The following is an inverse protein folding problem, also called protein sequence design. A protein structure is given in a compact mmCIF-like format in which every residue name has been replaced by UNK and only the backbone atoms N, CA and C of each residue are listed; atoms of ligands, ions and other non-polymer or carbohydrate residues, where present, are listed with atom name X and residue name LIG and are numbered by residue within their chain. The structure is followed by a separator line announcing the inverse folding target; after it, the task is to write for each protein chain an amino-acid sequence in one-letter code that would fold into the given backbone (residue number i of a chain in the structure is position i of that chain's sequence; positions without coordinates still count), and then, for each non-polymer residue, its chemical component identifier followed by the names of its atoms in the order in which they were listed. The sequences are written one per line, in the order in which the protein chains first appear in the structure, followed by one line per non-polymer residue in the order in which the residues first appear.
data_IF_729884258176
#
_entry.id   IF_729884258176
#
_cell.length_a   1.000
_cell.length_b   1.000
_cell.length_c   1.000
_cell.angle_alpha   90.00
_cell.angle_beta   90.00
_cell.angle_gamma   90.00
#
_symmetry.space_group_name_H-M   'P 1'
#
loop_
_entity.id
_entity.type
_entity.pdbx_description
1 polymer ?
#
# COMPACT_ATOMS: atom_id res chain seq x y z
N UNK A 1 22.78 1.61 16.21
CA UNK A 1 21.52 1.95 15.62
C UNK A 1 21.27 0.95 14.24
N UNK A 2 20.52 0.29 14.02
CA UNK A 2 20.34 0.10 12.46
C UNK A 2 18.97 1.16 12.31
N UNK A 3 19.52 2.19 11.53
CA UNK A 3 18.33 3.15 11.09
C UNK A 3 16.98 2.33 10.14
N UNK A 4 16.32 1.07 10.93
CA UNK A 4 15.38 0.22 10.20
C UNK A 4 14.57 0.87 9.43
N UNK A 5 14.63 0.06 8.31
CA UNK A 5 13.45 0.42 7.39
C UNK A 5 11.61 0.35 8.35
N UNK A 6 10.76 1.56 8.11
CA UNK A 6 9.67 1.63 8.80
C UNK A 6 8.88 1.80 7.74
N UNK A 7 8.16 1.25 7.23
CA UNK A 7 7.30 0.76 5.99
C UNK A 7 6.04 1.49 6.05
N UNK A 8 5.56 1.72 7.55
CA UNK A 8 4.08 2.55 7.52
C UNK A 8 4.75 3.88 7.83
N UNK A 9 5.37 4.78 8.49
CA UNK A 9 6.08 5.69 8.86
C UNK A 9 6.39 6.32 6.77
N UNK A 10 7.43 5.44 5.82
CA UNK A 10 7.28 5.56 4.73
C UNK A 10 6.03 5.98 3.81
N UNK A 11 5.60 5.02 4.41
CA UNK A 11 3.94 5.36 3.74
C UNK A 11 3.52 6.23 3.91
N UNK A 12 3.02 6.38 5.26
CA UNK A 12 2.40 7.72 5.83
C UNK A 12 3.72 9.25 5.25
N UNK A 13 4.80 9.18 4.71
CA UNK A 13 5.70 10.31 4.51
C UNK A 13 5.16 10.17 2.92
N UNK A 14 4.70 9.16 2.09
CA UNK A 14 4.24 9.08 1.00
C UNK A 14 3.20 9.69 0.65
N UNK A 15 2.05 9.30 1.39
CA UNK A 15 0.64 9.91 1.70
C UNK A 15 0.96 11.36 1.60
N UNK A 16 1.27 11.96 2.35
CA UNK A 16 1.65 13.09 2.70
C UNK A 16 2.25 13.94 2.09
N UNK A 17 3.04 13.59 1.07
CA UNK A 17 3.69 14.59 -0.08
C UNK A 17 2.73 15.09 -1.12
N UNK A 18 1.39 14.09 -0.99
CA UNK A 18 0.52 14.19 -2.34
C UNK A 18 0.93 13.38 -3.20
N UNK A 19 0.48 13.54 -4.56
CA UNK A 19 0.33 13.15 -5.79
C UNK A 19 1.30 13.90 -6.61
N UNK A 20 2.55 13.92 -7.25
CA UNK A 20 3.19 14.83 -7.84
C UNK A 20 3.37 14.18 -9.01
N UNK A 21 2.89 13.34 -9.67
CA UNK A 21 2.96 12.84 -11.10
C UNK A 21 3.08 11.27 -10.99
N UNK A 22 3.43 10.44 -11.88
CA UNK A 22 3.55 8.81 -12.33
C UNK A 22 5.16 8.66 -11.66
N UNK A 23 5.11 7.33 -11.33
CA UNK A 23 4.18 6.43 -11.15
C UNK A 23 3.62 6.92 -9.62
N UNK A 24 2.25 6.61 -9.90
CA UNK A 24 1.15 6.25 -8.88
C UNK A 24 0.88 5.17 -8.24
N UNK A 25 1.29 5.09 -7.25
CA UNK A 25 0.92 3.67 -5.79
C UNK A 25 -0.92 4.07 -5.78
N UNK A 26 -1.67 3.28 -5.97
CA UNK A 26 -2.89 2.98 -5.46
C UNK A 26 -3.02 1.96 -4.39
N UNK A 27 -3.51 2.37 -3.33
CA UNK A 27 -4.16 1.31 -1.76
C UNK A 27 -5.55 1.38 -2.02
N UNK A 28 -5.78 0.53 -1.95
CA UNK A 28 -7.19 0.36 -1.25
C UNK A 28 -7.84 -0.65 -0.36
N UNK A 29 -8.51 -0.44 0.78
CA UNK A 29 -8.86 -1.36 1.96
C UNK A 29 -10.10 -1.17 1.43
N UNK A 30 -10.85 -2.74 1.99
CA UNK A 30 -12.17 -3.08 1.77
C UNK A 30 -12.57 -4.02 3.17
N UNK A 31 -13.69 -3.82 3.52
CA UNK A 31 -13.95 -4.30 5.13
C UNK A 31 -15.18 -4.40 5.15
N UNK A 32 -16.11 -5.64 5.41
CA UNK A 32 -17.51 -5.64 5.88
C UNK A 32 -17.91 -3.98 6.43
N UNK A 33 -17.33 -3.64 7.40
CA UNK A 33 -17.33 -2.36 7.42
C UNK A 33 -16.74 -1.09 8.05
N UNK A 34 -16.49 -0.20 8.56
CA UNK A 34 -15.38 1.22 9.10
C UNK A 34 -14.61 0.61 10.18
N UNK A 35 -14.70 -0.77 10.66
CA UNK A 35 -13.46 -0.45 12.21
C UNK A 35 -13.27 -1.51 11.54
N UNK A 36 -13.26 -2.66 10.60
CA UNK A 36 -11.52 -3.72 10.01
C UNK A 36 -11.51 -3.64 8.87
N UNK A 37 -10.72 -3.50 7.96
CA UNK A 37 -10.07 -4.04 6.52
C UNK A 37 -10.13 -5.71 6.69
N UNK A 38 -10.64 -6.52 5.36
CA UNK A 38 -9.93 -7.92 5.34
C UNK A 38 -9.95 -7.80 4.23
N UNK A 39 -9.62 -6.96 3.45
CA UNK A 39 -8.96 -7.32 2.00
C UNK A 39 -8.40 -5.70 1.87
N UNK A 40 -6.76 -5.78 1.20
CA UNK A 40 -6.26 -4.71 1.07
C UNK A 40 -5.97 -5.01 -0.95
N UNK A 41 -6.34 -3.73 -1.62
CA UNK A 41 -5.79 -4.11 -3.15
C UNK A 41 -4.83 -2.92 -3.00
N UNK A 42 -3.50 -3.37 -3.87
CA UNK A 42 -2.31 -2.44 -4.02
C UNK A 42 -2.14 -2.64 -5.65
N UNK A 43 -1.96 -1.32 -6.56
CA UNK A 43 -1.86 -1.26 -7.78
C UNK A 43 -0.82 -0.31 -7.84
N UNK A 44 0.10 -0.10 -8.55
CA UNK A 44 0.84 1.44 -9.09
C UNK A 44 0.34 1.47 -10.41
N UNK A 45 0.34 2.67 -11.03
CA UNK A 45 -0.03 3.23 -12.73
C UNK A 45 1.19 4.19 -13.20
N UNK A 46 1.77 3.32 -13.54
CA UNK A 46 3.17 4.03 -14.57
C UNK A 46 3.14 5.24 -15.33
N UNK A 47 2.36 5.60 -15.65
CA UNK A 47 1.40 6.66 -17.36
C UNK A 47 0.37 7.02 -16.95
N UNK A 48 -0.18 8.22 -17.88
CA UNK A 48 -1.10 8.35 -17.91
C UNK A 48 -1.78 7.40 -19.18
N UNK A 49 -3.59 7.35 -18.61
CA UNK A 49 -3.87 6.54 -19.50
C UNK A 49 -3.03 5.26 -19.66
N UNK A 50 -2.26 4.73 -18.70
CA UNK A 50 -1.63 3.17 -18.69
C UNK A 50 -2.49 2.40 -18.04
N UNK A 51 -2.66 0.55 -17.96
CA UNK A 51 -3.26 -0.02 -16.82
C UNK A 51 -2.40 0.01 -16.12
N UNK A 52 -3.15 -0.33 -15.32
CA UNK A 52 -2.17 -0.25 -13.44
C UNK A 52 -1.35 -1.91 -14.10
N UNK A 53 -0.23 -1.56 -12.89
CA UNK A 53 0.65 -3.15 -12.62
C UNK A 53 1.22 -3.28 -11.39
N UNK A 54 1.52 -4.17 -10.99
CA UNK A 54 1.79 -5.12 -9.88
C UNK A 54 0.36 -5.02 -8.81
N UNK A 55 -1.03 -5.16 -9.85
CA UNK A 55 -1.72 -5.80 -9.04
C UNK A 55 -1.57 -6.70 -8.03
N UNK A 56 -1.57 -6.74 -6.94
CA UNK A 56 -1.65 -7.41 -5.06
C UNK A 56 -2.81 -7.18 -4.47
N UNK A 57 -3.09 -8.31 -3.90
CA UNK A 57 -4.11 -8.28 -2.88
C UNK A 57 -4.07 -9.10 -1.58
N UNK A 58 -4.18 -9.11 -1.04
CA UNK A 58 -4.19 -9.85 0.37
C UNK A 58 -5.26 -10.03 1.34
N UNK A 59 -6.13 -10.85 1.80
CA UNK A 59 -6.80 -11.02 2.08
C UNK A 59 -7.01 -11.70 4.05
N UNK A 60 -7.65 -11.16 4.73
CA UNK A 60 -7.64 -11.58 6.52
C UNK A 60 -9.20 -12.45 6.85
N UNK A 61 -8.94 -13.74 6.97
CA UNK A 61 -10.71 -13.94 7.42
C UNK A 61 -10.71 -13.66 8.85
N UNK A 62 -9.63 -13.65 9.63
CA UNK A 62 -10.20 -12.49 11.01
C UNK A 62 -8.92 -11.07 11.29
N UNK A 63 -9.41 -10.13 11.64
CA UNK A 63 -8.37 -9.58 12.22
C UNK A 63 -8.46 -7.97 11.16
N UNK A 64 -7.82 -6.91 11.20
CA UNK A 64 -7.70 -5.74 10.50
C UNK A 64 -6.57 -5.63 9.65
N UNK A 65 -6.14 -5.90 8.52
CA UNK A 65 -5.05 -5.38 7.26
C UNK A 65 -4.37 -4.31 7.52
N UNK A 66 -5.31 -3.03 8.30
CA UNK A 66 -4.11 -1.79 8.54
C UNK A 66 -3.11 -1.82 9.76
N UNK A 67 -3.48 -3.13 10.43
CA UNK A 67 -2.79 -3.25 12.16
C UNK A 67 -1.91 -4.50 11.02
N UNK A 68 -2.07 -5.12 10.45
CA UNK A 68 -0.94 -6.30 10.54
C UNK A 68 0.78 -5.64 9.39
N UNK A 69 1.33 -5.75 10.28
CA UNK A 69 2.90 -5.01 10.25
C UNK A 69 3.58 -6.11 9.30
N UNK A 70 3.35 -7.02 8.58
CA UNK A 70 3.93 -8.04 7.82
C UNK A 70 3.24 -7.63 6.54
N UNK A 71 1.67 -7.27 6.28
CA UNK A 71 1.12 -7.20 5.21
C UNK A 71 1.50 -5.65 4.74
N UNK A 72 1.79 -4.69 5.80
CA UNK A 72 2.46 -2.94 5.86
C UNK A 72 3.57 -3.27 4.93
N UNK A 73 4.40 -4.11 5.66
CA UNK A 73 5.63 -3.95 5.12
C UNK A 73 6.03 -4.73 3.34
N UNK A 74 5.08 -5.74 2.85
CA UNK A 74 4.55 -5.97 1.31
C UNK A 74 4.11 -4.86 1.10
N UNK A 75 3.59 -4.43 1.69
CA UNK A 75 2.98 -3.23 0.36
C UNK A 75 4.00 -1.96 0.44
N UNK A 76 4.63 -1.59 1.42
CA UNK A 76 5.59 -0.62 1.20
C UNK A 76 6.70 -1.27 0.12
N UNK A 77 7.38 -2.48 0.06
CA UNK A 77 8.17 -2.90 -0.59
C UNK A 77 7.73 -2.88 -1.92
N UNK A 78 5.99 -3.48 -2.28
CA UNK A 78 5.68 -3.25 -3.86
C UNK A 78 5.65 -1.85 -4.29
N UNK A 79 5.53 -0.82 -3.83
CA UNK A 79 5.61 1.07 -3.89
C UNK A 79 7.15 1.22 -4.07
N UNK A 80 8.01 0.34 -3.19
CA UNK A 80 9.07 0.99 -3.34
C UNK A 80 9.80 0.32 -4.14
N UNK A 81 9.98 -0.74 -4.94
CA UNK A 81 10.96 -1.33 -6.24
C UNK A 81 10.12 -1.03 -7.27
N UNK A 82 9.23 -0.38 -7.76
CA UNK A 82 8.79 0.26 -8.97
C UNK A 82 9.03 1.73 -9.45
N UNK A 83 10.17 2.27 -8.58
CA UNK A 83 10.92 3.68 -8.62
C UNK A 83 11.98 4.02 -9.16
#
# INVERSE_FOLDING_TARGET
MKLGWQPRKWLEKKTKRGIRGYPIGTIAYYGPDNRRATKVAVSIIPAPHAEPVDLRRWFAQTGDLRRDDAVIAEIAASCATTT
#
